data_IF_932477867526
#
_entry.id   IF_932477867526
#
_cell.length_a   1.000
_cell.length_b   1.000
_cell.length_c   1.000
_cell.angle_alpha   90.00
_cell.angle_beta   90.00
_cell.angle_gamma   90.00
#
_symmetry.space_group_name_H-M   'P 1'
#
loop_
_entity.id
_entity.type
_entity.pdbx_description
1 polymer ?
#
# COMPACT_ATOMS: atom_id res chain seq x y z
N UNK A 1 -9.79 -7.67 5.90
CA UNK A 1 -10.93 -8.59 5.25
C UNK A 1 -10.64 -9.43 4.08
N UNK A 2 -9.92 -9.26 3.47
CA UNK A 2 -8.83 -9.79 1.92
C UNK A 2 -7.77 -10.62 2.66
N UNK A 3 -6.88 -9.87 3.35
CA UNK A 3 -5.95 -10.54 3.81
C UNK A 3 -6.44 -11.67 4.95
N UNK A 4 -7.24 -11.62 5.72
CA UNK A 4 -7.74 -12.55 6.59
C UNK A 4 -7.78 -13.61 5.83
N UNK A 5 -8.81 -13.69 4.86
CA UNK A 5 -8.66 -14.97 4.26
C UNK A 5 -7.51 -15.38 3.47
N UNK A 6 -6.31 -14.17 3.18
CA UNK A 6 -5.47 -14.99 2.40
C UNK A 6 -4.33 -15.62 3.83
N UNK A 7 -4.63 -15.10 5.05
CA UNK A 7 -3.74 -15.61 6.23
C UNK A 7 -4.33 -16.89 6.46
N UNK A 8 -5.66 -17.39 6.61
CA UNK A 8 -6.40 -18.22 6.33
C UNK A 8 -6.07 -19.26 5.35
N UNK A 9 -5.18 -18.90 4.04
CA UNK A 9 -4.69 -20.00 3.36
C UNK A 9 -5.34 -20.13 2.37
N UNK A 10 -6.64 -19.29 2.23
CA UNK A 10 -7.37 -19.32 0.95
C UNK A 10 -7.18 -18.07 -0.11
N UNK A 11 -7.27 -18.58 -1.32
CA UNK A 11 -6.90 -17.53 -2.89
C UNK A 11 -7.90 -16.44 -2.77
N UNK A 12 -7.09 -15.23 -2.81
CA UNK A 12 -8.29 -14.11 -2.92
C UNK A 12 -7.88 -13.58 -4.06
N UNK A 13 -8.94 -12.67 -4.38
CA UNK A 13 -8.51 -11.54 -5.48
C UNK A 13 -9.52 -10.70 -4.80
N UNK A 14 -8.40 -9.30 -5.20
CA UNK A 14 -8.98 -7.80 -4.74
C UNK A 14 -8.63 -7.13 -6.47
N UNK A 15 -9.99 -6.36 -6.37
CA UNK A 15 -10.41 -5.58 -7.43
C UNK A 15 -10.64 -4.21 -7.29
N UNK A 16 -9.37 -3.01 -7.65
CA UNK A 16 -9.28 -1.64 -7.27
C UNK A 16 -9.82 -1.35 -8.78
N UNK A 17 -11.37 -0.92 -8.52
CA UNK A 17 -12.20 0.86 -9.64
C UNK A 17 -12.49 1.64 -9.28
N UNK A 18 -11.59 2.79 -9.14
CA UNK A 18 -10.27 2.63 -10.31
C UNK A 18 -9.17 3.52 -9.34
N UNK A 19 -8.13 3.03 -9.34
CA UNK A 19 -7.15 3.74 -8.17
C UNK A 19 -6.23 4.99 -8.57
N UNK A 20 -6.77 5.84 -10.00
CA UNK A 20 -6.87 7.40 -10.37
C UNK A 20 -7.86 7.87 -8.88
N UNK A 21 -9.33 7.58 -9.23
CA UNK A 21 -10.02 8.36 -8.23
C UNK A 21 -10.00 8.27 -6.87
N UNK A 22 -9.21 7.15 -6.23
CA UNK A 22 -8.61 7.15 -5.36
C UNK A 22 -7.23 8.12 -4.81
N UNK A 23 -6.48 8.07 -5.77
CA UNK A 23 -5.29 9.22 -6.00
C UNK A 23 -6.14 10.90 -5.87
N UNK A 24 -7.27 11.28 -6.63
CA UNK A 24 -7.62 12.04 -6.22
C UNK A 24 -8.43 12.25 -5.02
N UNK A 25 -9.08 11.72 -4.50
CA UNK A 25 -9.80 12.17 -3.32
C UNK A 25 -8.82 12.07 -2.15
N UNK A 26 -7.14 11.58 -2.16
CA UNK A 26 -5.98 11.96 -1.44
C UNK A 26 -5.58 13.04 -1.64
N UNK A 27 -5.40 13.53 -2.77
CA UNK A 27 -4.89 15.03 -3.47
C UNK A 27 -6.01 15.82 -2.79
N UNK A 28 -7.06 15.75 -2.85
CA UNK A 28 -8.34 16.87 -2.38
C UNK A 28 -7.76 16.75 -0.55
N UNK A 29 -7.88 15.86 -0.16
CA UNK A 29 -7.63 15.49 1.60
C UNK A 29 -6.16 16.17 1.90
N UNK A 30 -5.06 15.70 1.44
CA UNK A 30 -3.96 16.04 1.24
C UNK A 30 -3.76 18.10 1.21
N UNK A 31 -4.33 18.86 0.44
CA UNK A 31 -4.35 19.87 -0.11
C UNK A 31 -5.47 20.90 1.13
N UNK A 32 -6.78 19.95 1.36
CA UNK A 32 -7.60 20.82 3.18
C UNK A 32 -6.79 20.48 3.86
N UNK A 33 -5.71 19.82 4.26
CA UNK A 33 -4.98 19.74 5.43
C UNK A 33 -3.59 20.48 5.13
N UNK A 34 -3.13 21.30 3.89
CA UNK A 34 -2.17 22.11 4.14
C UNK A 34 -0.97 21.44 3.51
N UNK A 35 -1.01 20.09 3.12
CA UNK A 35 0.47 19.31 3.06
C UNK A 35 1.08 20.12 1.70
N UNK A 36 2.18 19.92 1.37
CA UNK A 36 3.01 20.44 0.52
C UNK A 36 2.42 19.58 -0.65
N UNK A 37 2.24 20.13 -1.74
CA UNK A 37 1.75 19.86 -2.75
C UNK A 37 3.19 19.37 -3.80
N UNK A 38 3.47 18.50 -4.74
CA UNK A 38 4.38 18.47 -5.91
C UNK A 38 3.66 18.89 -7.12
N UNK A 39 4.07 17.59 -8.15
CA UNK A 39 3.95 17.57 -9.27
C UNK A 39 2.25 17.34 -9.38
N UNK A 40 1.55 18.09 -10.62
CA UNK A 40 0.18 18.05 -10.20
C UNK A 40 -1.03 18.04 -9.18
N UNK A 41 -0.04 18.90 -8.17
CA UNK A 41 -1.02 19.01 -7.07
C UNK A 41 -0.88 17.83 -6.05
N UNK A 42 -0.41 16.59 -6.42
CA UNK A 42 -0.33 15.42 -6.01
C UNK A 42 0.49 15.89 -4.01
N UNK A 43 0.44 15.16 -3.08
CA UNK A 43 1.22 14.95 -2.28
C UNK A 43 2.50 13.79 -2.28
N UNK A 44 3.87 14.76 -1.87
CA UNK A 44 4.94 13.84 -2.18
C UNK A 44 4.69 12.40 -1.88
N UNK A 45 4.25 11.60 -0.96
CA UNK A 45 3.67 10.45 -1.14
C UNK A 45 2.64 9.68 -1.59
N UNK A 46 2.23 10.56 -2.51
CA UNK A 46 1.21 9.54 -3.81
C UNK A 46 1.53 7.92 -4.14
N UNK A 47 3.00 7.91 -4.24
CA UNK A 47 3.47 6.93 -5.04
C UNK A 47 3.56 5.81 -3.68
N UNK A 48 4.38 5.84 -2.30
CA UNK A 48 3.98 5.23 -1.26
C UNK A 48 2.28 4.57 -1.04
N UNK A 49 1.41 5.41 -1.27
CA UNK A 49 0.25 5.25 -1.15
C UNK A 49 -0.44 3.66 -1.63
N UNK A 50 0.02 3.84 -3.11
CA UNK A 50 -0.35 3.15 -3.86
C UNK A 50 0.38 1.85 -3.75
N UNK A 51 1.82 1.66 -3.72
CA UNK A 51 2.57 1.05 -3.46
C UNK A 51 2.69 0.15 -1.94
N UNK A 52 2.70 1.41 -1.00
CA UNK A 52 2.13 0.10 0.02
C UNK A 52 0.73 -0.53 0.11
N UNK A 53 -0.66 -0.31 -0.66
CA UNK A 53 -1.16 -1.07 -0.35
C UNK A 53 -1.65 -1.96 -1.54
N UNK A 54 -0.95 -2.27 -2.70
CA UNK A 54 -0.37 -3.04 -3.76
C UNK A 54 0.42 -3.94 -3.19
N UNK A 55 1.72 -3.98 -2.49
CA UNK A 55 2.63 -5.00 -1.96
C UNK A 55 2.08 -5.56 -0.90
N UNK A 56 0.55 -5.24 0.04
CA UNK A 56 -0.12 -6.62 0.45
C UNK A 56 -0.68 -7.23 -0.37
N UNK A 57 -0.72 -7.29 -1.65
CA UNK A 57 -1.61 -8.76 -2.55
C UNK A 57 -0.08 -9.42 -2.66
N UNK A 58 0.36 -9.74 -2.01
CA UNK A 58 1.62 -11.20 -2.03
C UNK A 58 1.34 -12.50 -1.46
N UNK A 59 1.63 -13.87 -2.73
CA UNK A 59 1.86 -14.96 -2.23
C UNK A 59 2.50 -14.74 -0.22
N UNK A 60 1.79 -15.50 0.40
CA UNK A 60 2.41 -15.62 1.37
C UNK A 60 3.29 -17.19 1.51
N UNK A 61 4.86 -17.41 1.58
CA UNK A 61 5.19 -18.96 1.99
C UNK A 61 4.91 -19.17 3.21
N UNK A 62 4.23 -19.81 3.50
CA UNK A 62 3.89 -20.63 5.20
C UNK A 62 5.15 -20.96 6.06
N UNK A 63 6.71 -21.02 5.59
CA UNK A 63 7.84 -21.01 6.25
C UNK A 63 8.63 -19.98 6.21
N UNK A 64 8.46 -18.90 6.43
CA UNK A 64 9.01 -17.54 6.13
C UNK A 64 10.21 -17.73 7.56
N UNK A 65 11.38 -17.63 7.27
CA UNK A 65 12.54 -17.40 8.53
C UNK A 65 12.64 -16.33 8.16
N UNK A 66 12.66 -15.68 9.25
CA UNK A 66 13.30 -14.27 9.54
C UNK A 66 14.71 -14.60 9.91
N UNK A 67 15.48 -14.15 8.59
CA UNK A 67 17.00 -14.17 9.08
C UNK A 67 17.00 -13.06 9.49
N UNK A 68 17.51 -12.69 11.11
CA UNK A 68 17.74 -11.89 11.58
C UNK A 68 19.06 -11.18 11.21
N UNK A 69 19.01 -9.73 10.81
CA UNK A 69 20.25 -8.98 10.32
C UNK A 69 21.18 -9.15 11.39
N UNK A 70 22.72 -9.08 10.99
CA UNK A 70 23.57 -9.75 12.15
C UNK A 70 23.34 -7.98 12.84
N UNK A 71 24.11 -7.93 13.73
CA UNK A 71 24.33 -6.56 14.50
C UNK A 71 25.60 -6.00 13.75
N UNK A 72 25.60 -4.53 13.31
CA UNK A 72 26.63 -4.06 12.46
C UNK A 72 27.22 -3.86 13.41
N UNK A 73 28.36 -4.18 13.13
CA UNK A 73 30.04 -4.17 14.05
C UNK A 73 30.44 -3.00 13.49
#
# INVERSE_FOLDING_TARGET
MAEDFMAQGKDVLVVYDDLTKHAWAYRQMSLLLRRPAGREAYPGDVFYLHSRLLERAARLEQNMVVVPLPPSQ
#
